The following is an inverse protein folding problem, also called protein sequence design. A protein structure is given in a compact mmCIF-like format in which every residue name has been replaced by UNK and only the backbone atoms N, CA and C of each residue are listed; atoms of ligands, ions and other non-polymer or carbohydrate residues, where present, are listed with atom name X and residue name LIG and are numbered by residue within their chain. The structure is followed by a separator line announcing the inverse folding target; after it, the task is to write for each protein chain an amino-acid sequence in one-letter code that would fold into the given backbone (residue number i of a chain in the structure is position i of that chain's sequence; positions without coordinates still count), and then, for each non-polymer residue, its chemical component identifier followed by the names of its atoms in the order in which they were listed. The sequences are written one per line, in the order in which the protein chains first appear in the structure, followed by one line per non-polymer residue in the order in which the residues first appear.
data_IF_844306599066
#
_entry.id   IF_844306599066
#
_cell.length_a   1.000
_cell.length_b   1.000
_cell.length_c   1.000
_cell.angle_alpha   90.00
_cell.angle_beta   90.00
_cell.angle_gamma   90.00
#
_symmetry.space_group_name_H-M   'P 1'
#
loop_
_entity.id
_entity.type
_entity.pdbx_description
1 polymer ?
#
# COMPACT_ATOMS: atom_id res chain seq x y z
N UNK A 1 -12.88 -7.03 13.84
CA UNK A 1 -11.96 -6.87 12.81
C UNK A 1 -12.18 -5.28 12.53
N UNK A 2 -10.60 -5.26 12.13
CA UNK A 2 -11.16 -3.61 11.56
C UNK A 2 -10.39 -3.69 9.97
N UNK A 3 -11.11 -3.03 9.10
CA UNK A 3 -10.73 -2.76 7.35
C UNK A 3 -9.39 -1.85 7.35
N UNK A 4 -9.29 -0.67 8.61
CA UNK A 4 -8.62 0.31 8.53
C UNK A 4 -6.69 -0.52 8.99
N UNK A 5 -6.20 -0.27 8.30
CA UNK A 5 -4.99 -0.65 8.80
C UNK A 5 -3.91 1.15 9.12
N UNK A 6 -4.75 2.29 9.16
CA UNK A 6 -3.42 3.52 9.55
C UNK A 6 -2.41 3.24 10.45
N UNK A 7 -1.29 3.92 10.15
CA UNK A 7 -0.64 3.29 11.52
C UNK A 7 0.31 2.17 11.24
N UNK A 8 -0.26 1.36 10.61
CA UNK A 8 0.80 0.16 10.18
C UNK A 8 1.99 -0.07 9.24
N UNK A 9 2.80 -0.86 9.83
CA UNK A 9 4.14 -1.21 8.89
C UNK A 9 3.45 -2.40 8.05
N UNK A 10 3.58 -2.61 6.77
CA UNK A 10 2.89 -3.24 5.57
C UNK A 10 3.69 -3.59 4.72
N UNK A 11 4.13 -4.59 3.88
CA UNK A 11 4.07 -4.94 2.90
C UNK A 11 3.43 -5.51 2.43
N UNK A 12 4.06 -5.17 0.73
CA UNK A 12 3.08 -5.74 -0.33
C UNK A 12 3.55 -6.11 -1.67
N UNK A 13 2.68 -5.66 -2.77
CA UNK A 13 3.08 -5.81 -4.22
C UNK A 13 2.78 -4.54 -5.37
N UNK A 14 3.20 -3.58 -5.11
CA UNK A 14 2.30 -2.36 -6.26
C UNK A 14 3.00 -2.95 -7.60
N UNK A 15 1.73 -2.92 -8.28
CA UNK A 15 1.73 -3.07 -10.02
C UNK A 15 1.81 -4.40 -10.25
N UNK A 16 1.66 -5.32 -8.83
CA UNK A 16 2.02 -6.55 -9.49
C UNK A 16 3.82 -6.97 -9.52
N UNK A 17 4.63 -5.64 -10.01
CA UNK A 17 5.62 -6.26 -9.99
C UNK A 17 6.68 -5.60 -9.06
N UNK A 18 6.45 -4.85 -8.27
CA UNK A 18 7.45 -3.89 -6.90
C UNK A 18 6.97 -4.40 -6.22
N UNK A 19 7.76 -4.92 -5.30
CA UNK A 19 7.53 -5.12 -3.80
C UNK A 19 8.15 -4.15 -2.76
N UNK A 20 7.53 -3.77 -1.93
CA UNK A 20 7.48 -2.17 -1.06
C UNK A 20 7.05 -2.51 0.12
N UNK A 21 7.76 -1.53 1.29
CA UNK A 21 7.47 -1.87 2.25
C UNK A 21 7.16 0.01 2.85
N UNK A 22 6.25 -0.20 3.60
CA UNK A 22 5.89 0.77 4.25
C UNK A 22 5.35 1.08 5.50
N UNK A 23 4.67 2.51 5.46
CA UNK A 23 3.32 2.40 6.38
C UNK A 23 2.20 3.29 6.13
N UNK A 24 1.31 2.44 6.38
CA UNK A 24 -0.04 3.08 5.97
C UNK A 24 -0.65 4.13 6.29
N UNK A 25 -0.79 5.85 5.43
CA UNK A 25 -0.87 6.64 6.10
C UNK A 25 -2.35 6.80 6.04
N UNK A 26 -3.11 6.27 5.39
CA UNK A 26 -4.41 6.25 5.25
C UNK A 26 -5.01 5.19 4.79
N UNK A 27 -6.20 4.41 4.97
CA UNK A 27 -6.92 2.83 4.63
C UNK A 27 -8.55 3.72 4.40
N UNK A 28 -9.30 3.22 2.95
CA UNK A 28 -10.31 3.73 2.73
C UNK A 28 -10.85 2.15 1.83
N UNK A 29 -12.27 2.95 2.22
CA UNK A 29 -13.08 1.61 1.32
C UNK A 29 -13.45 2.20 -0.20
N UNK A 30 -13.55 1.63 -1.03
CA UNK A 30 -13.78 2.09 -2.51
C UNK A 30 -14.97 1.45 -2.43
N UNK A 31 -16.00 2.05 -3.68
CA UNK A 31 -16.95 1.59 -4.24
C UNK A 31 -17.05 -0.10 -4.40
N UNK A 32 -17.99 -0.30 -3.90
CA UNK A 32 -17.92 -2.17 -4.01
C UNK A 32 -17.68 -2.97 -2.76
N UNK A 33 -16.99 -2.34 -1.65
CA UNK A 33 -16.42 -2.82 -0.39
C UNK A 33 -14.72 -3.01 -0.52
N UNK A 34 -14.21 -2.72 -1.59
CA UNK A 34 -12.51 -3.01 -1.65
C UNK A 34 -12.08 -2.08 -1.10
N UNK A 35 -11.16 -2.76 -0.19
CA UNK A 35 -9.82 -1.47 0.72
C UNK A 35 -8.76 -1.31 0.17
N UNK A 36 -8.55 0.17 0.14
CA UNK A 36 -7.47 0.38 -0.35
C UNK A 36 -6.89 0.97 0.94
N UNK A 37 -5.67 0.97 0.37
CA UNK A 37 -3.98 1.52 1.54
C UNK A 37 -3.30 2.47 0.42
N UNK A 38 -3.42 3.54 1.19
CA UNK A 38 -2.56 4.76 1.02
C UNK A 38 -1.09 4.31 1.99
N UNK A 39 -0.07 4.03 1.11
CA UNK A 39 1.40 3.45 2.12
C UNK A 39 2.54 4.53 1.61
N UNK A 40 3.16 4.98 2.85
CA UNK A 40 4.35 5.98 2.46
C UNK A 40 5.29 5.01 2.78
N UNK A 41 6.52 4.78 1.76
CA UNK A 41 7.17 4.09 1.53
C UNK A 41 8.18 4.29 2.36
N UNK A 42 8.93 3.30 2.99
CA UNK A 42 10.59 3.43 4.15
C UNK A 42 11.60 3.58 3.17
N UNK A 43 11.45 3.21 1.47
CA UNK A 43 12.36 3.64 0.71
C UNK A 43 11.85 4.08 -0.61
N UNK A 44 12.04 4.95 -1.21
CA UNK A 44 11.41 5.23 -2.49
C UNK A 44 11.82 4.33 -3.68
N UNK A 45 9.93 3.88 -4.76
CA UNK A 45 10.73 3.25 -5.93
C UNK A 45 10.63 3.77 -6.83
N UNK A 46 11.43 3.70 -8.11
CA UNK A 46 11.37 4.10 -9.34
C UNK A 46 10.54 3.34 -10.10
N UNK A 47 9.77 3.71 -10.92
CA UNK A 47 8.65 3.15 -11.34
C UNK A 47 8.35 4.43 -12.47
N UNK A 48 8.56 3.14 -13.94
CA UNK A 48 8.37 3.75 -15.41
C UNK A 48 9.12 5.25 -15.25
N UNK A 49 10.29 4.97 -14.98
CA UNK A 49 11.55 7.03 -14.63
C UNK A 49 10.82 7.71 -13.47
N UNK A 50 10.13 7.45 -12.93
CA UNK A 50 9.05 8.43 -11.59
C UNK A 50 9.83 7.92 -10.22
N UNK A 51 10.53 8.47 -9.83
CA UNK A 51 10.56 7.81 -8.45
C UNK A 51 9.26 8.55 -7.54
N UNK A 52 8.95 7.54 -7.00
CA UNK A 52 7.17 7.14 -5.93
C UNK A 52 8.25 7.35 -4.70
N UNK A 53 7.40 7.86 -3.31
CA UNK A 53 7.42 7.38 -1.99
C UNK A 53 6.52 7.13 -1.43
N UNK A 54 5.22 7.26 -2.01
CA UNK A 54 4.20 7.34 -1.50
C UNK A 54 3.00 6.06 -2.50
N UNK A 55 2.93 5.10 -2.01
CA UNK A 55 1.24 4.33 -3.14
C UNK A 55 0.90 3.81 -2.71
N UNK A 56 -0.63 3.58 -3.55
CA UNK A 56 -1.65 3.04 -3.51
C UNK A 56 -1.42 1.66 -3.75
N UNK A 57 -2.53 0.66 -2.39
CA UNK A 57 -2.31 -1.12 -2.74
C UNK A 57 -3.31 -0.86 -2.39
N UNK A 58 -4.32 -2.09 -2.87
CA UNK A 58 -5.06 -3.33 -2.40
C UNK A 58 -5.22 -3.90 -1.10
N UNK A 59 -5.97 -4.47 -0.55
CA UNK A 59 -5.88 -5.31 0.79
C UNK A 59 -5.26 -6.71 0.45
N UNK A 60 -5.83 -6.77 -0.87
CA UNK A 60 -5.37 -7.83 -1.50
C UNK A 60 -3.94 -8.32 -2.12
N UNK A 61 -3.17 -6.57 -2.49
CA UNK A 61 -1.72 -6.44 -2.40
C UNK A 61 -1.12 -6.49 -1.77
N UNK A 62 -1.45 -6.96 0.19
CA UNK A 62 -0.54 -6.96 0.93
C UNK A 62 -0.68 -8.08 1.24
N UNK A 63 1.52 -8.36 2.18
CA UNK A 63 1.57 -9.39 2.30
C UNK A 63 1.00 -9.95 3.59
N UNK A 64 0.66 -11.15 3.41
CA UNK A 64 -0.01 -11.28 5.06
C UNK A 64 1.11 -11.18 6.15
N UNK A 65 0.85 -10.76 7.03
CA UNK A 65 1.95 -10.50 8.36
C UNK A 65 1.82 -10.98 9.37
#
# INVERSE_FOLDING_TARGET
MSWNREGQQVAGVYLKSYTVIGTVENSRVKYGGAVQHTVVLAQPVEVFGTVRDRVLLDECDLFAG
#
